data_IF_057379316640
#
_entry.id   IF_057379316640
#
_cell.length_a   1.000
_cell.length_b   1.000
_cell.length_c   1.000
_cell.angle_alpha   90.00
_cell.angle_beta   90.00
_cell.angle_gamma   90.00
#
_symmetry.space_group_name_H-M   'P 1'
#
loop_
_entity.id
_entity.type
_entity.pdbx_description
1 polymer ?
#
# COMPACT_ATOMS: atom_id res chain seq x y z
N UNK A 1 -33.58 14.96 1.66
CA UNK A 1 -32.86 14.73 -0.03
C UNK A 1 -31.14 14.89 0.37
N UNK A 2 -30.38 14.00 1.31
CA UNK A 2 -28.94 14.09 1.57
C UNK A 2 -28.26 13.76 0.38
N UNK A 3 -27.35 14.75 0.29
CA UNK A 3 -26.69 14.88 -0.80
C UNK A 3 -24.98 14.10 -0.05
N UNK A 4 -24.63 12.54 -0.54
CA UNK A 4 -23.82 12.47 -0.11
C UNK A 4 -22.62 12.12 -0.78
N UNK A 5 -21.64 12.98 -0.11
CA UNK A 5 -20.33 13.59 -0.93
C UNK A 5 -19.32 12.94 -0.65
N UNK A 6 -18.94 11.96 -2.15
CA UNK A 6 -18.40 10.92 -2.30
C UNK A 6 -17.16 11.92 -1.89
N UNK A 7 -16.36 11.00 -1.00
CA UNK A 7 -15.27 11.54 -0.43
C UNK A 7 -13.87 11.78 -1.08
N UNK A 8 -13.01 12.82 -1.21
CA UNK A 8 -11.77 13.36 -2.24
C UNK A 8 -11.15 11.72 -1.81
N UNK A 9 -11.67 11.07 -0.58
CA UNK A 9 -10.31 9.74 -0.44
C UNK A 9 -10.83 8.64 -1.20
N UNK A 10 -11.86 8.57 -1.34
CA UNK A 10 -12.53 7.07 -2.78
C UNK A 10 -11.86 7.71 -3.86
N UNK A 11 -11.59 8.97 -4.31
CA UNK A 11 -11.49 9.10 -5.58
C UNK A 11 -9.79 8.74 -6.12
N UNK A 12 -8.61 8.86 -4.49
CA UNK A 12 -7.84 8.58 -4.48
C UNK A 12 -7.33 7.19 -4.39
N UNK A 13 -8.52 6.01 -3.59
CA UNK A 13 -8.39 5.24 -3.53
C UNK A 13 -8.82 4.23 -5.45
N UNK A 14 -10.14 4.93 -5.58
CA UNK A 14 -10.23 4.67 -7.46
C UNK A 14 -9.19 4.11 -7.88
N UNK A 15 -8.12 5.82 -7.93
CA UNK A 15 -6.27 5.35 -8.61
C UNK A 15 -5.34 4.56 -7.99
N UNK A 16 -5.62 4.40 -6.98
CA UNK A 16 -4.86 3.20 -6.75
C UNK A 16 -5.71 1.56 -6.69
N UNK A 17 -6.74 1.49 -6.78
CA UNK A 17 -7.39 0.57 -7.50
C UNK A 17 -6.94 0.14 -8.93
N UNK A 18 -7.23 1.28 -9.65
CA UNK A 18 -6.94 1.30 -11.11
C UNK A 18 -5.42 1.18 -11.51
N UNK A 19 -4.45 1.33 -10.41
CA UNK A 19 -2.82 1.04 -10.75
C UNK A 19 -2.40 -0.36 -9.98
N UNK A 20 -2.88 -1.11 -9.27
CA UNK A 20 -3.10 -2.74 -9.11
C UNK A 20 -3.66 -3.37 -10.33
N UNK A 21 -3.97 -2.99 -11.54
CA UNK A 21 -4.08 -3.55 -12.80
C UNK A 21 -3.14 -3.25 -14.01
N UNK A 22 -2.12 -2.58 -13.80
CA UNK A 22 -1.39 -2.33 -14.59
C UNK A 22 -0.05 -3.58 -14.01
N UNK A 23 0.21 -4.00 -12.83
CA UNK A 23 1.32 -5.08 -12.53
C UNK A 23 1.10 -6.54 -12.80
N UNK A 24 2.11 -7.07 -13.46
CA UNK A 24 1.76 -8.53 -14.05
C UNK A 24 1.63 -8.85 -12.30
N UNK A 25 0.15 -9.87 -12.21
CA UNK A 25 -0.08 -10.37 -10.54
C UNK A 25 -0.98 -10.00 -9.88
N UNK A 26 -1.38 -8.90 -10.55
CA UNK A 26 -2.30 -7.72 -9.08
C UNK A 26 -3.90 -7.98 -9.93
N UNK A 27 -4.04 -8.29 -11.03
CA UNK A 27 -5.51 -8.39 -11.72
C UNK A 27 -6.33 -9.24 -10.71
N UNK A 28 -7.64 -8.04 -10.41
CA UNK A 28 -8.21 -8.99 -9.46
C UNK A 28 -9.05 -9.93 -10.55
N UNK A 29 -8.70 -11.00 -10.86
CA UNK A 29 -9.66 -11.49 -11.78
C UNK A 29 -10.84 -12.24 -11.24
N UNK A 30 -10.89 -12.89 -9.62
CA UNK A 30 -12.29 -13.21 -8.73
C UNK A 30 -12.65 -12.11 -8.42
N UNK A 31 -12.32 -11.30 -8.23
CA UNK A 31 -13.34 -10.12 -7.45
C UNK A 31 -13.06 -9.87 -5.79
N UNK A 32 -11.91 -10.26 -5.05
CA UNK A 32 -10.89 -10.04 -3.96
C UNK A 32 -10.37 -9.14 -3.90
N UNK A 33 -9.91 -8.48 -4.20
CA UNK A 33 -9.45 -7.21 -4.36
C UNK A 33 -9.70 -5.96 -2.82
N UNK A 34 -10.96 -6.21 -2.74
CA UNK A 34 -11.88 -5.42 -1.31
C UNK A 34 -10.98 -6.29 0.22
N UNK A 35 -11.17 -7.14 0.36
CA UNK A 35 -10.15 -7.64 1.27
C UNK A 35 -9.14 -7.84 1.44
N UNK A 36 -8.43 -8.07 -0.03
CA UNK A 36 -7.08 -8.17 -0.05
C UNK A 36 -6.45 -6.82 0.24
N UNK A 37 -6.94 -5.82 -0.14
CA UNK A 37 -6.76 -4.27 0.40
C UNK A 37 -6.95 -3.88 2.07
N UNK A 38 -8.35 -4.50 2.17
CA UNK A 38 -8.86 -4.50 3.97
C UNK A 38 -7.72 -4.80 4.55
N UNK A 39 -6.87 -6.40 4.17
CA UNK A 39 -5.61 -6.54 5.03
C UNK A 39 -4.84 -6.03 5.14
N UNK A 40 -4.50 -5.48 4.04
CA UNK A 40 -3.16 -4.73 3.67
C UNK A 40 -3.09 -3.63 4.83
N UNK A 41 -4.32 -2.69 4.89
CA UNK A 41 -4.52 -1.25 5.69
C UNK A 41 -4.65 -2.08 7.33
N UNK A 42 -4.98 -3.11 7.40
CA UNK A 42 -5.08 -3.40 8.66
C UNK A 42 -3.66 -3.55 9.41
N UNK A 43 -2.85 -4.22 8.28
CA UNK A 43 -1.08 -5.01 8.49
C UNK A 43 -0.29 -3.62 8.54
N UNK A 44 -0.25 -3.02 7.38
CA UNK A 44 0.62 -1.69 6.77
C UNK A 44 0.09 -0.69 6.55
N UNK A 45 -0.87 -0.07 7.34
CA UNK A 45 -1.45 1.46 7.12
C UNK A 45 -0.48 2.29 6.75
N UNK A 46 -1.01 3.09 5.59
CA UNK A 46 -0.23 4.23 4.77
C UNK A 46 0.62 3.89 4.13
N UNK A 47 0.81 2.04 4.30
CA UNK A 47 2.02 1.72 2.99
C UNK A 47 1.38 1.56 1.53
N UNK A 48 1.45 1.76 0.44
CA UNK A 48 1.21 0.99 -0.78
C UNK A 48 2.45 0.51 -1.73
N UNK A 49 2.01 -0.10 -2.69
CA UNK A 49 2.55 -1.06 -4.04
C UNK A 49 3.65 0.30 -4.51
N UNK A 50 3.42 1.01 -4.40
CA UNK A 50 4.32 2.27 -5.25
C UNK A 50 4.71 3.22 -4.60
N UNK A 51 4.91 3.04 -3.69
CA UNK A 51 6.01 3.57 -2.58
C UNK A 51 7.64 2.63 -2.91
N UNK A 52 8.28 3.43 -2.90
CA UNK A 52 9.81 2.88 -3.70
C UNK A 52 10.79 2.86 -2.49
N UNK A 53 10.70 4.17 -1.66
CA UNK A 53 12.14 4.75 -0.69
C UNK A 53 11.65 5.54 0.49
N UNK A 54 11.95 5.74 1.81
CA UNK A 54 11.75 5.96 2.95
C UNK A 54 11.94 7.50 2.87
N UNK A 55 12.73 8.12 2.19
CA UNK A 55 13.50 9.41 1.88
C UNK A 55 11.88 10.18 1.66
N UNK A 56 11.11 10.18 0.73
CA UNK A 56 9.84 10.57 0.23
C UNK A 56 9.09 11.22 1.65
N UNK A 57 8.71 10.25 2.54
CA UNK A 57 8.71 10.76 4.07
C UNK A 57 9.13 11.66 4.54
N UNK A 58 10.20 12.03 4.30
CA UNK A 58 11.14 13.55 4.18
C UNK A 58 10.73 14.57 3.78
N UNK A 59 11.22 14.62 2.16
CA UNK A 59 11.51 15.35 1.50
C UNK A 59 10.35 16.14 1.10
N UNK A 60 8.73 15.59 1.02
CA UNK A 60 7.63 15.86 0.97
C UNK A 60 7.13 16.60 2.58
N UNK A 61 7.62 16.76 3.56
CA UNK A 61 6.95 17.44 4.73
C UNK A 61 8.30 18.49 4.40
N UNK A 62 9.46 18.31 4.08
CA UNK A 62 10.36 19.68 3.85
C UNK A 62 10.10 20.50 2.60
N UNK A 63 9.22 19.99 1.93
CA UNK A 63 8.97 20.70 0.49
C UNK A 63 7.67 21.85 1.53
N UNK A 64 7.03 20.93 1.34
CA UNK A 64 5.81 21.85 2.29
C UNK A 64 6.15 22.99 3.02
N UNK A 65 6.85 22.66 4.34
CA UNK A 65 7.68 23.77 5.43
C UNK A 65 8.14 24.58 4.42
N UNK A 66 8.67 24.48 3.23
CA UNK A 66 9.70 25.40 2.50
C UNK A 66 8.92 26.28 1.86
N UNK A 67 7.73 25.61 1.44
CA UNK A 67 6.38 26.58 0.53
C UNK A 67 5.79 27.53 1.45
N UNK A 68 5.47 27.00 2.86
CA UNK A 68 5.41 27.83 4.22
C UNK A 68 6.05 29.47 4.55
N UNK A 69 7.84 29.00 4.28
CA UNK A 69 8.49 29.97 4.38
C UNK A 69 8.56 30.97 3.42
N UNK A 70 8.34 30.90 2.19
CA UNK A 70 8.49 31.68 1.06
C UNK A 70 7.66 33.48 0.98
N UNK A 71 8.40 34.05 0.73
CA UNK A 71 7.33 35.25 1.08
C UNK A 71 5.62 35.20 0.36
N UNK A 72 5.24 35.86 1.44
CA UNK A 72 3.92 35.98 0.89
C UNK A 72 3.30 36.73 -0.81
N UNK A 73 4.44 37.36 -1.30
CA UNK A 73 4.04 37.58 -2.65
C UNK A 73 4.38 36.45 -3.39
N UNK A 74 5.55 35.52 -3.53
CA UNK A 74 5.53 34.15 -3.79
C UNK A 74 4.67 33.81 -3.84
N UNK A 75 4.64 33.22 -2.25
CA UNK A 75 2.70 32.81 -2.53
C UNK A 75 1.84 32.80 -2.93
N UNK A 76 1.58 34.07 -3.24
CA UNK A 76 0.55 34.51 -3.59
C UNK A 76 0.51 34.48 -5.69
N UNK A 77 1.67 34.04 -5.94
CA UNK A 77 2.05 33.85 -7.63
C UNK A 77 1.67 32.54 -8.08
N UNK A 78 1.85 31.67 -7.02
CA UNK A 78 2.62 30.12 -7.15
C UNK A 78 2.15 29.36 -6.08
N UNK A 79 0.87 28.92 -6.89
CA UNK A 79 0.23 27.23 -5.88
C UNK A 79 0.98 26.65 -5.55
N UNK A 80 0.44 26.07 -3.89
CA UNK A 80 1.18 24.86 -3.20
C UNK A 80 1.43 23.72 -4.50
N UNK A 81 0.36 23.15 -5.39
CA UNK A 81 0.23 22.50 -5.99
C UNK A 81 1.40 22.64 -7.16
N UNK A 82 1.66 24.02 -7.92
CA UNK A 82 2.66 24.13 -8.60
C UNK A 82 4.16 23.89 -8.28
N UNK A 83 3.94 24.65 -7.09
CA UNK A 83 5.57 24.37 -5.56
C UNK A 83 5.82 23.10 -5.71
N UNK A 84 4.78 22.16 -5.19
CA UNK A 84 5.39 20.57 -5.51
C UNK A 84 5.92 20.32 -6.17
N UNK A 85 5.04 20.02 -7.45
CA UNK A 85 5.59 19.71 -8.85
C UNK A 85 7.06 20.07 -9.33
N UNK A 86 7.05 21.74 -9.13
CA UNK A 86 8.46 21.99 -9.57
C UNK A 86 9.35 21.29 -8.77
N UNK A 87 9.35 21.41 -7.11
CA UNK A 87 10.47 20.95 -6.13
C UNK A 87 10.59 19.58 -6.46
N UNK A 88 9.80 18.42 -7.10
CA UNK A 88 9.72 17.22 -6.59
C UNK A 88 9.84 16.74 -8.39
N UNK A 89 9.82 17.32 -9.40
CA UNK A 89 10.95 17.30 -10.46
C UNK A 89 12.22 17.48 -10.47
N UNK A 90 12.83 18.31 -9.88
CA UNK A 90 14.07 19.17 -9.35
C UNK A 90 14.86 17.56 -8.22
N UNK A 91 14.35 17.46 -7.61
CA UNK A 91 14.24 16.53 -6.14
C UNK A 91 14.88 15.24 -7.29
N UNK A 92 13.77 14.80 -8.60
CA UNK A 92 14.38 13.30 -8.99
C UNK A 92 15.38 13.94 -9.87
N UNK A 93 15.76 14.91 -10.50
CA UNK A 93 16.98 14.84 -11.51
C UNK A 93 17.91 15.21 -11.06
N UNK A 94 17.84 15.40 -9.22
CA UNK A 94 19.14 15.84 -8.44
C UNK A 94 19.45 14.20 -7.91
N UNK A 95 18.57 13.70 -7.59
CA UNK A 95 18.74 12.32 -6.83
C UNK A 95 19.23 11.40 -8.07
N UNK A 96 18.53 11.41 -9.17
CA UNK A 96 19.29 10.79 -10.36
C UNK A 96 20.47 10.82 -10.80
N UNK A 97 21.30 12.29 -10.85
CA UNK A 97 22.26 13.11 -11.08
C UNK A 97 23.00 12.31 -9.90
N UNK A 98 22.82 12.39 -8.75
CA UNK A 98 23.74 12.36 -7.68
C UNK A 98 24.02 10.68 -7.44
N UNK A 99 23.33 9.66 -7.89
CA UNK A 99 23.34 8.56 -7.53
C UNK A 99 23.66 7.79 -8.89
N UNK A 100 23.65 8.29 -9.84
CA UNK A 100 24.47 7.61 -11.36
C UNK A 100 25.70 6.72 -10.72
N UNK A 101 25.20 5.17 -11.68
CA UNK A 101 26.60 4.25 -11.08
C UNK A 101 26.53 4.13 -9.76
N UNK A 102 26.33 3.88 -8.94
CA UNK A 102 26.09 3.97 -7.67
C UNK A 102 24.93 2.65 -7.84
N UNK A 103 24.03 2.03 -8.46
CA UNK A 103 22.81 0.78 -8.70
C UNK A 103 21.90 1.23 -7.65
N UNK A 104 21.63 2.19 -6.88
CA UNK A 104 20.20 2.91 -6.61
C UNK A 104 19.48 2.73 -7.74
N UNK A 105 18.07 1.75 -7.07
CA UNK A 105 16.84 2.01 -7.81
C UNK A 105 15.55 2.73 -6.98
N UNK A 106 14.56 2.51 -7.54
CA UNK A 106 13.52 3.50 -6.49
C UNK A 106 13.27 4.60 -6.22
N UNK A 107 14.05 5.34 -7.62
CA UNK A 107 14.04 6.83 -7.45
C UNK A 107 12.70 7.31 -8.53
N UNK A 108 11.68 7.62 -8.06
CA UNK A 108 10.18 8.11 -8.42
C UNK A 108 10.72 9.43 -9.40
N UNK A 109 10.76 8.84 -10.87
CA UNK A 109 10.51 9.69 -11.96
C UNK A 109 12.63 9.68 -12.96
N UNK A 110 13.04 8.97 -12.26
CA UNK A 110 14.48 8.59 -12.68
C UNK A 110 14.47 8.10 -14.10
N UNK A 111 13.35 7.73 -14.83
CA UNK A 111 13.18 6.96 -16.45
C UNK A 111 12.73 7.77 -17.39
N UNK A 112 12.55 8.93 -16.77
CA UNK A 112 12.22 9.84 -17.64
C UNK A 112 13.30 11.13 -18.62
N UNK A 113 12.83 11.58 -19.44
CA UNK A 113 13.88 12.23 -20.46
C UNK A 113 14.17 13.72 -19.59
N UNK A 114 15.27 14.54 -19.93
CA UNK A 114 15.15 16.09 -19.65
C UNK A 114 14.32 16.43 -19.86
N UNK A 115 13.14 16.77 -19.17
CA UNK A 115 12.08 17.80 -19.39
C UNK A 115 10.96 17.53 -19.06
N UNK A 116 10.55 15.80 -19.53
CA UNK A 116 9.05 15.18 -18.84
C UNK A 116 8.75 15.29 -17.11
N UNK A 117 7.60 15.57 -16.45
CA UNK A 117 7.51 15.77 -15.51
C UNK A 117 7.36 14.45 -15.12
N UNK A 118 7.22 14.33 -13.84
CA UNK A 118 7.06 12.94 -12.88
C UNK A 118 5.65 12.37 -13.13
N UNK A 119 5.22 11.66 -14.21
CA UNK A 119 3.96 11.02 -14.09
C UNK A 119 3.18 10.93 -13.07
N UNK A 120 4.23 10.50 -11.70
CA UNK A 120 3.45 10.07 -10.20
C UNK A 120 4.71 10.87 -9.40
N UNK A 121 3.91 12.09 -9.09
CA UNK A 121 4.36 13.07 -8.03
C UNK A 121 4.55 12.45 -6.41
N UNK A 122 5.61 12.07 -6.21
CA UNK A 122 5.58 11.81 -4.54
C UNK A 122 4.76 12.21 -3.62
N UNK A 123 4.41 13.64 -3.26
CA UNK A 123 3.59 14.05 -2.34
C UNK A 123 2.22 13.16 -3.02
N UNK A 124 1.45 12.74 -3.77
CA UNK A 124 0.12 12.22 -4.18
C UNK A 124 0.57 10.93 -3.37
N UNK A 125 1.83 10.19 -3.89
CA UNK A 125 1.77 8.42 -2.91
C UNK A 125 2.10 8.63 -2.07
N UNK A 126 2.66 9.12 -1.20
CA UNK A 126 3.36 9.04 -0.08
C UNK A 126 2.10 9.82 0.98
N UNK A 127 0.92 10.96 0.53
CA UNK A 127 0.37 11.36 1.17
C UNK A 127 -0.60 10.42 2.31
N UNK A 128 -0.93 9.62 1.98
CA UNK A 128 -1.83 8.94 3.22
C UNK A 128 -1.00 7.88 4.13
N UNK A 129 0.63 7.93 3.78
CA UNK A 129 1.48 7.28 4.82
C UNK A 129 1.51 8.78 5.65
N UNK A 130 2.02 9.86 5.22
CA UNK A 130 2.68 10.98 5.55
C UNK A 130 1.15 11.23 7.03
N UNK A 131 -0.53 11.50 7.17
CA UNK A 131 -1.08 11.70 7.64
C UNK A 131 -1.10 10.51 8.89
N UNK A 132 -1.41 9.20 8.32
CA UNK A 132 -1.47 7.86 9.09
C UNK A 132 -0.51 7.74 10.29
N UNK A 133 0.92 8.20 9.70
CA UNK A 133 1.61 8.09 10.89
C UNK A 133 2.41 9.32 11.06
N UNK A 134 1.66 10.53 11.29
CA UNK A 134 1.62 11.71 11.93
C UNK A 134 2.96 12.67 11.18
N UNK A 135 3.15 12.65 10.53
CA UNK A 135 3.84 13.53 10.01
C UNK A 135 3.30 14.71 9.49
N UNK A 136 2.27 14.94 8.75
CA UNK A 136 1.18 16.03 8.58
C UNK A 136 0.09 15.63 8.99
N UNK A 137 -0.51 16.58 10.15
CA UNK A 137 -1.35 16.02 11.26
C UNK A 137 -2.59 17.00 10.55
N UNK A 138 -2.86 15.98 9.72
CA UNK A 138 -4.14 16.54 9.11
C UNK A 138 -5.46 15.27 8.92
N UNK A 139 -6.39 15.43 8.90
CA UNK A 139 -7.60 14.06 8.26
C UNK A 139 -7.62 14.94 6.98
N UNK A 140 -7.35 15.72 5.88
CA UNK A 140 -7.62 16.47 4.42
C UNK A 140 -7.32 15.43 3.62
N UNK A 141 -8.05 15.56 2.83
CA UNK A 141 -7.01 14.78 1.42
C UNK A 141 -6.28 15.89 1.49
N UNK A 142 -5.32 15.03 0.31
CA UNK A 142 -3.71 16.43 -0.58
C UNK A 142 -4.57 17.51 -0.80
N UNK A 143 -5.69 17.35 -1.91
CA UNK A 143 -5.99 19.00 -2.43
C UNK A 143 -6.48 20.00 -1.24
N UNK A 144 -7.66 19.16 -0.01
CA UNK A 144 -7.81 20.16 0.78
C UNK A 144 -6.97 20.47 1.82
N UNK A 145 -5.83 20.04 1.83
CA UNK A 145 -4.96 20.68 2.66
C UNK A 145 -3.92 21.46 1.74
N UNK A 146 -3.87 20.85 0.94
CA UNK A 146 -2.86 22.19 -0.13
C UNK A 146 -4.10 23.67 -0.18
N UNK A 147 -4.98 23.33 -0.35
CA UNK A 147 -5.70 24.91 -0.31
C UNK A 147 -5.85 25.30 0.79
N UNK A 148 -6.19 24.45 2.21
CA UNK A 148 -5.55 25.43 3.32
C UNK A 148 -4.37 25.52 3.84
N UNK A 149 -3.81 25.71 2.79
CA UNK A 149 -1.94 26.63 2.78
C UNK A 149 -2.25 27.21 2.17
N UNK A 150 -3.56 28.10 1.10
CA UNK A 150 -3.55 29.06 0.35
C UNK A 150 -4.59 30.63 1.41
N UNK A 151 -5.14 29.88 2.86
CA UNK A 151 -5.92 30.86 3.39
C UNK A 151 -5.03 31.08 4.21
N UNK A 152 -4.71 32.40 4.31
CA UNK A 152 -4.38 33.36 5.50
C UNK A 152 -4.89 33.16 6.29
N UNK A 153 -6.24 33.04 6.35
CA UNK A 153 -6.85 32.27 7.71
C UNK A 153 -7.36 31.05 7.64
N UNK A 154 -7.09 30.43 9.03
CA UNK A 154 -7.08 29.24 8.97
C UNK A 154 -8.80 28.75 9.32
N UNK A 155 -9.22 28.28 7.83
CA UNK A 155 -10.90 27.57 8.22
C UNK A 155 -10.47 25.99 9.27
N UNK A 156 -9.56 25.16 9.26
CA UNK A 156 -9.50 24.32 9.96
C UNK A 156 -9.12 24.50 11.30
N UNK A 157 -8.71 25.63 11.59
CA UNK A 157 -8.64 25.92 13.19
C UNK A 157 -9.34 25.58 14.12
N UNK A 158 -10.24 26.56 14.03
CA UNK A 158 -11.64 26.30 15.17
C UNK A 158 -12.05 25.60 16.03
N UNK A 159 -11.55 24.54 16.51
CA UNK A 159 -11.95 23.34 17.36
C UNK A 159 -11.30 23.16 18.73
N UNK A 160 -10.08 23.98 18.68
CA UNK A 160 -9.50 23.29 19.87
C UNK A 160 -7.99 25.09 20.04
N UNK A 161 -8.21 25.46 21.30
CA UNK A 161 -7.48 26.67 21.78
C UNK A 161 -7.16 27.85 21.50
N UNK A 162 -7.69 28.66 22.54
CA UNK A 162 -7.75 30.33 23.06
C UNK A 162 -6.65 30.91 23.05
N UNK A 163 -6.20 31.66 22.85
CA UNK A 163 -5.69 32.98 22.84
C UNK A 163 -3.87 32.54 23.00
N UNK A 164 -2.92 33.20 22.36
CA UNK A 164 -1.90 33.75 22.30
C UNK A 164 -1.76 34.91 21.49
N UNK A 165 -1.52 35.51 21.11
CA UNK A 165 -0.40 36.60 20.32
C UNK A 165 0.96 35.74 19.80
N UNK A 166 1.57 36.00 18.71
CA UNK A 166 2.85 35.66 18.38
C UNK A 166 2.78 34.35 17.97
N UNK A 167 1.83 33.71 17.18
CA UNK A 167 1.78 32.16 16.88
C UNK A 167 2.22 31.38 15.11
N UNK A 168 2.81 32.28 14.31
CA UNK A 168 2.69 31.56 13.02
C UNK A 168 3.61 30.56 12.83
N UNK A 169 4.38 31.00 13.77
CA UNK A 169 5.84 29.62 13.15
C UNK A 169 5.65 28.53 13.72
N UNK A 170 4.72 28.67 15.09
CA UNK A 170 4.53 27.89 16.29
C UNK A 170 3.38 26.95 15.35
N UNK A 171 2.09 27.59 14.97
CA UNK A 171 1.31 26.69 14.55
C UNK A 171 0.95 25.43 13.22
N UNK A 172 2.22 25.79 12.40
CA UNK A 172 2.87 25.18 11.57
C UNK A 172 3.72 24.07 11.92
N UNK A 173 4.34 24.17 12.86
CA UNK A 173 5.45 23.29 13.15
C UNK A 173 4.41 22.24 14.04
N UNK A 174 3.58 22.44 14.46
CA UNK A 174 2.37 21.29 15.21
C UNK A 174 1.96 20.62 13.87
N UNK A 175 1.45 21.45 13.12
CA UNK A 175 0.67 20.54 11.41
C UNK A 175 1.97 19.80 11.04
N UNK A 176 3.23 20.34 10.41
CA UNK A 176 4.19 19.81 9.38
C UNK A 176 5.47 19.13 10.63
N UNK A 177 5.40 18.07 10.64
CA UNK A 177 6.54 17.12 11.75
C UNK A 177 7.98 17.21 10.30
N UNK A 178 8.87 17.09 10.78
CA UNK A 178 10.46 17.01 10.93
C UNK A 178 11.18 16.75 11.59
N UNK A 179 12.35 15.89 11.37
CA UNK A 179 13.50 15.46 11.87
C UNK A 179 14.45 16.54 12.41
N UNK A 180 14.73 17.77 11.27
CA UNK A 180 15.51 18.72 11.72
C UNK A 180 14.55 20.11 10.86
N UNK A 181 14.78 21.36 10.59
CA UNK A 181 14.68 22.16 9.68
C UNK A 181 16.04 22.88 9.38
N UNK A 182 16.35 22.76 8.38
CA UNK A 182 17.30 23.16 7.36
C UNK A 182 17.22 23.67 6.02
N UNK A 183 17.38 25.19 5.87
CA UNK A 183 16.78 25.50 4.81
C UNK A 183 17.46 25.35 3.40
N UNK A 184 18.53 24.49 3.51
CA UNK A 184 20.02 24.54 1.89
C UNK A 184 19.44 22.64 2.14
N UNK A 185 18.74 21.58 2.98
CA UNK A 185 18.63 20.41 2.58
C UNK A 185 18.66 20.06 1.23
N UNK A 186 18.03 20.85 0.33
CA UNK A 186 18.02 20.52 -0.89
C UNK A 186 19.24 20.42 -2.04
N UNK A 187 20.49 20.86 -1.65
CA UNK A 187 21.53 21.05 -2.16
C UNK A 187 22.37 19.80 -1.72
N UNK A 188 22.05 19.30 -0.87
CA UNK A 188 23.05 17.88 -0.95
C UNK A 188 22.29 16.57 -0.29
N UNK A 189 20.71 16.66 -0.91
CA UNK A 189 19.90 15.73 -0.60
C UNK A 189 20.39 14.52 -1.43
N UNK A 190 20.12 13.18 -0.68
CA UNK A 190 20.45 11.96 -1.18
C UNK A 190 19.27 10.96 -0.87
N UNK A 191 19.31 10.02 -1.47
CA UNK A 191 18.42 8.89 -1.43
C UNK A 191 18.40 8.52 0.41
N UNK A 192 19.39 7.91 0.41
CA UNK A 192 19.76 7.52 1.69
C UNK A 192 19.19 8.29 3.08
N UNK A 193 18.61 7.67 3.80
CA UNK A 193 18.80 8.42 5.16
C UNK A 193 20.09 8.76 5.85
N UNK A 194 19.96 10.17 6.39
CA UNK A 194 21.03 10.66 7.40
C UNK A 194 20.21 9.99 9.00
N UNK A 195 21.03 9.62 9.64
CA UNK A 195 20.72 9.03 10.75
C UNK A 195 19.75 9.91 12.08
N UNK A 196 19.70 10.54 11.61
CA UNK A 196 18.73 12.44 12.45
C UNK A 196 17.20 12.21 11.71
N UNK A 197 17.13 11.35 10.11
CA UNK A 197 16.22 11.44 9.57
C UNK A 197 15.43 9.84 10.23
N UNK A 198 16.27 9.36 9.84
CA UNK A 198 16.08 7.78 10.05
C UNK A 198 15.39 6.97 11.62
N UNK A 199 16.08 8.17 12.59
CA UNK A 199 15.68 8.27 14.19
C UNK A 199 14.09 8.78 14.16
N UNK A 200 13.73 9.90 13.69
CA UNK A 200 12.47 10.81 13.28
C UNK A 200 11.23 9.75 12.59
N UNK A 201 11.46 8.41 11.59
CA UNK A 201 10.68 7.64 10.86
C UNK A 201 10.85 7.08 11.64
N UNK A 202 11.88 6.06 12.80
CA UNK A 202 11.24 5.34 13.52
C UNK A 202 10.88 5.62 14.72
N UNK A 203 11.11 6.90 15.46
CA UNK A 203 9.71 7.35 16.23
C UNK A 203 8.55 7.39 15.46
N UNK A 204 8.18 8.07 14.10
CA UNK A 204 7.06 8.01 13.91
C UNK A 204 6.17 6.77 13.45
N UNK A 205 6.69 6.12 13.34
CA UNK A 205 6.35 4.45 13.20
C UNK A 205 6.07 4.34 14.14
N UNK A 206 7.05 3.96 15.72
CA UNK A 206 6.45 3.50 17.02
C UNK A 206 5.26 4.17 17.64
N UNK A 207 4.78 6.10 17.22
CA UNK A 207 3.82 6.29 17.47
C UNK A 207 2.46 6.13 16.47
N UNK A 208 2.32 5.19 15.58
CA UNK A 208 1.75 5.07 14.36
C UNK A 208 0.37 3.98 15.32
N UNK A 209 -0.48 3.54 14.50
CA UNK A 209 -1.51 2.41 14.80
C UNK A 209 -1.06 1.38 15.10
N UNK A 210 -1.44 1.07 16.83
CA UNK A 210 -1.19 0.14 17.45
C UNK A 210 -0.89 -1.09 17.10
N UNK A 211 -1.60 -1.83 16.54
CA UNK A 211 -1.95 -3.18 16.27
C UNK A 211 -1.47 -3.25 14.88
N UNK A 212 -0.37 -2.01 14.20
CA UNK A 212 0.09 -2.77 12.64
C UNK A 212 1.30 -3.15 12.93
N UNK A 213 1.40 -3.79 11.93
CA UNK A 213 2.97 -4.90 11.69
C UNK A 213 4.26 -3.37 12.19
N UNK A 214 4.43 -2.33 11.21
CA UNK A 214 5.62 -1.37 11.67
C UNK A 214 5.95 -1.01 13.16
N UNK A 215 4.27 -0.69 13.58
CA UNK A 215 4.41 -0.12 14.78
C UNK A 215 4.67 -0.99 16.04
N UNK A 216 4.36 -2.28 15.77
CA UNK A 216 4.61 -3.79 16.58
C UNK A 216 6.29 -3.71 16.54
N UNK A 217 6.94 -3.96 15.18
CA UNK A 217 8.00 -4.44 15.42
C UNK A 217 8.98 -2.85 15.55
N UNK A 218 8.51 -2.00 15.44
CA UNK A 218 9.56 -0.94 16.66
C UNK A 218 9.21 -0.92 18.01
N UNK A 219 8.45 -1.33 18.86
CA UNK A 219 8.16 -1.71 19.73
C UNK A 219 8.77 -2.32 20.44
N UNK A 220 8.55 -3.67 19.68
CA UNK A 220 9.62 -5.15 20.01
C UNK A 220 10.91 -5.28 19.55
N UNK A 221 11.39 -4.02 18.84
CA UNK A 221 12.81 -4.21 18.55
C UNK A 221 12.90 -5.67 17.20
N UNK A 222 11.86 -5.93 16.72
CA UNK A 222 11.30 -7.11 15.93
C UNK A 222 12.20 -6.07 14.31
N UNK A 223 12.45 -5.08 14.14
CA UNK A 223 12.44 -4.70 12.60
C UNK A 223 13.45 -5.72 12.07
N UNK A 224 14.78 -5.78 12.70
CA UNK A 224 15.81 -6.20 11.48
C UNK A 224 15.48 -7.74 11.65
N UNK A 225 14.58 -8.29 12.27
CA UNK A 225 14.81 -10.09 12.38
C UNK A 225 13.51 -9.75 11.15
N UNK A 226 12.54 -9.23 11.44
CA UNK A 226 11.32 -9.37 10.37
C UNK A 226 11.69 -9.21 9.14
N UNK A 227 12.78 -8.11 8.75
CA UNK A 227 13.13 -7.94 7.60
C UNK A 227 13.85 -8.81 6.84
N UNK A 228 14.36 -10.24 7.35
CA UNK A 228 14.73 -11.13 6.92
C UNK A 228 13.46 -11.91 5.99
N UNK A 229 12.91 -11.98 6.07
CA UNK A 229 11.35 -12.21 5.75
C UNK A 229 11.09 -11.68 4.48
N UNK A 230 11.26 -12.66 3.52
CA UNK A 230 11.06 -11.92 1.75
C UNK A 230 9.76 -12.36 1.38
N UNK A 231 9.07 -12.75 2.04
CA UNK A 231 7.94 -12.46 1.24
C UNK A 231 6.64 -13.20 2.54
N UNK A 232 5.53 -12.49 2.54
CA UNK A 232 4.46 -12.25 3.58
C UNK A 232 3.89 -14.05 3.93
N UNK A 233 4.40 -15.16 3.32
CA UNK A 233 4.00 -16.27 4.05
C UNK A 233 4.87 -16.55 4.95
N UNK A 234 6.01 -15.98 4.76
CA UNK A 234 7.43 -16.33 5.28
C UNK A 234 7.30 -15.54 7.27
N UNK A 235 7.06 -14.29 6.63
CA UNK A 235 6.53 -13.34 7.89
C UNK A 235 5.54 -13.79 8.89
N UNK A 236 4.45 -14.48 7.92
CA UNK A 236 3.44 -14.55 9.08
C UNK A 236 3.66 -15.86 9.77
N UNK A 237 4.18 -16.96 9.39
CA UNK A 237 5.23 -17.92 10.06
C UNK A 237 5.81 -17.55 11.12
N UNK A 238 6.83 -16.03 10.91
CA UNK A 238 8.01 -16.00 11.65
C UNK A 238 7.06 -15.46 12.96
N UNK A 239 6.01 -14.51 12.77
CA UNK A 239 4.86 -13.58 13.98
C UNK A 239 4.48 -14.83 14.66
N UNK A 240 3.69 -15.88 13.60
CA UNK A 240 2.80 -17.16 14.94
C UNK A 240 3.40 -17.32 15.80
N UNK A 241 4.91 -17.36 16.31
CA UNK A 241 5.47 -17.98 17.16
C UNK A 241 5.58 -16.83 18.01
N UNK A 242 5.56 -15.30 18.11
CA UNK A 242 6.19 -14.23 18.57
C UNK A 242 5.40 -14.10 19.82
N UNK A 243 5.14 -14.84 21.13
CA UNK A 243 4.21 -14.33 21.80
C UNK A 243 4.36 -13.00 22.76
N UNK A 244 5.08 -12.20 22.19
CA UNK A 244 5.59 -11.09 22.67
C UNK A 244 4.71 -9.88 22.05
N UNK A 245 4.07 -10.55 20.81
CA UNK A 245 3.16 -9.24 20.09
C UNK A 245 1.78 -9.71 20.58
N UNK A 246 1.38 -8.67 20.41
CA UNK A 246 -0.07 -8.20 20.93
C UNK A 246 -1.17 -9.71 20.36
N UNK A 247 -1.59 -10.46 20.83
CA UNK A 247 -2.99 -11.33 20.07
C UNK A 247 -3.88 -10.66 19.08
N UNK A 248 -4.23 -9.45 18.90
CA UNK A 248 -4.91 -8.93 17.97
C UNK A 248 -3.84 -8.95 16.63
N UNK A 249 -2.48 -8.18 17.09
CA UNK A 249 -1.67 -8.53 15.71
C UNK A 249 -1.48 -10.06 15.14
N UNK A 250 -1.23 -11.14 15.97
CA UNK A 250 -1.36 -12.08 15.24
C UNK A 250 -2.12 -12.70 14.64
N UNK A 251 -3.47 -12.54 15.19
CA UNK A 251 -4.38 -12.89 14.96
C UNK A 251 -5.00 -12.40 13.25
N UNK A 252 -5.00 -10.74 13.24
CA UNK A 252 -4.49 -10.34 12.28
C UNK A 252 -3.66 -10.83 11.07
N UNK A 253 -2.83 -11.12 11.15
CA UNK A 253 -1.49 -11.91 10.65
C UNK A 253 -1.66 -13.42 10.23
N UNK A 254 -2.52 -14.08 10.89
CA UNK A 254 -2.93 -15.23 10.92
C UNK A 254 -4.83 -15.33 9.96
N UNK A 255 -5.19 -14.40 9.78
CA UNK A 255 -6.58 -13.98 9.24
C UNK A 255 -5.96 -13.97 7.75
N UNK A 256 -5.10 -12.54 7.48
CA UNK A 256 -4.81 -12.51 5.93
C UNK A 256 -4.04 -13.57 5.77
N UNK A 257 -2.98 -14.44 6.29
CA UNK A 257 -2.30 -15.35 5.87
C UNK A 257 -3.10 -16.72 5.54
N UNK A 258 -4.14 -16.93 5.81
CA UNK A 258 -5.29 -17.67 5.54
C UNK A 258 -5.84 -17.59 4.54
N UNK A 259 -6.36 -16.36 4.57
CA UNK A 259 -7.09 -15.56 3.62
C UNK A 259 -6.16 -15.89 2.01
N UNK A 260 -5.05 -15.41 2.29
CA UNK A 260 -4.10 -15.68 1.16
C UNK A 260 -3.61 -17.17 0.53
N UNK A 261 -4.12 -18.37 1.56
CA UNK A 261 -3.85 -19.83 1.07
C UNK A 261 -5.24 -20.14 0.96
N UNK A 262 -6.14 -19.92 1.09
CA UNK A 262 -7.61 -19.92 0.58
C UNK A 262 -7.82 -19.58 -1.04
N UNK A 263 -7.45 -18.68 -0.99
CA UNK A 263 -7.38 -17.71 -2.39
C UNK A 263 -6.55 -17.69 -3.27
N UNK A 264 -5.43 -18.72 -3.00
CA UNK A 264 -4.10 -19.15 -3.67
C UNK A 264 -5.19 -20.47 -4.36
N UNK A 265 -5.94 -21.18 -3.72
CA UNK A 265 -6.50 -22.33 -4.52
C UNK A 265 -7.30 -22.04 -5.41
N UNK A 266 -8.50 -20.90 -5.75
CA UNK A 266 -9.61 -20.59 -6.30
C UNK A 266 -8.31 -20.41 -7.87
N UNK A 267 -7.11 -19.05 -7.61
CA UNK A 267 -6.77 -18.84 -8.64
C UNK A 267 -5.59 -20.03 -9.55
N UNK A 268 -5.54 -21.11 -8.60
CA UNK A 268 -5.07 -22.61 -9.32
C UNK A 268 -6.08 -22.68 -9.75
N UNK A 269 -6.94 -23.24 -9.60
CA UNK A 269 -8.32 -23.61 -10.58
C UNK A 269 -8.68 -22.65 -11.89
N UNK A 270 -8.39 -21.35 -11.09
CA UNK A 270 -8.80 -20.29 -12.06
C UNK A 270 -7.41 -20.78 -13.41
N UNK A 271 -6.52 -20.64 -13.39
CA UNK A 271 -5.40 -20.69 -14.15
C UNK A 271 -5.22 -22.02 -14.66
N UNK A 272 -5.74 -23.23 -14.50
CA UNK A 272 -5.85 -24.38 -14.68
C UNK A 272 -7.05 -24.49 -16.18
N UNK A 273 -8.09 -23.91 -15.43
CA UNK A 273 -9.16 -23.51 -16.53
C UNK A 273 -8.84 -22.83 -17.95
N UNK A 274 -7.64 -21.37 -17.45
CA UNK A 274 -7.86 -21.09 -19.14
C UNK A 274 -6.66 -21.59 -19.56
N UNK A 275 -5.92 -22.34 -19.29
CA UNK A 275 -4.82 -23.34 -19.35
C UNK A 275 -5.85 -24.57 -20.37
N UNK A 276 -6.71 -25.09 -20.07
CA UNK A 276 -7.68 -26.07 -21.09
C UNK A 276 -8.36 -25.34 -21.92
N UNK A 277 -8.74 -23.79 -21.49
CA UNK A 277 -9.27 -23.55 -23.11
C UNK A 277 -7.97 -22.66 -23.91
N UNK A 278 -6.85 -22.79 -23.19
CA UNK A 278 -5.50 -21.84 -24.48
C UNK A 278 -5.14 -23.13 -24.94
N UNK A 279 -5.53 -24.52 -24.95
CA UNK A 279 -4.73 -25.91 -25.20
C UNK A 279 -3.26 -25.82 -25.03
N UNK A 280 -3.06 -25.42 -23.37
CA UNK A 280 -1.56 -26.00 -23.34
C UNK A 280 -1.34 -26.94 -22.32
N UNK A 281 -1.18 -27.55 -22.70
CA UNK A 281 -1.05 -28.96 -22.26
C UNK A 281 0.07 -29.15 -20.94
N UNK A 282 0.98 -28.23 -20.96
CA UNK A 282 2.55 -27.82 -20.11
C UNK A 282 1.82 -27.50 -18.92
N UNK A 283 0.96 -25.73 -19.61
CA UNK A 283 0.48 -25.07 -17.63
C UNK A 283 -0.54 -25.85 -17.21
N UNK A 284 -1.35 -26.70 -18.24
CA UNK A 284 -2.16 -28.16 -17.42
C UNK A 284 -1.89 -29.41 -16.53
N UNK A 285 -0.70 -29.35 -16.87
CA UNK A 285 -0.08 -30.37 -15.98
C UNK A 285 0.61 -29.58 -14.47
N UNK A 286 1.01 -28.60 -15.05
CA UNK A 286 1.56 -27.99 -13.59
C UNK A 286 1.05 -27.66 -12.66
N UNK A 287 -0.08 -26.74 -13.05
CA UNK A 287 -1.41 -26.53 -12.42
C UNK A 287 -1.74 -27.60 -11.44
N UNK A 288 -2.02 -28.58 -12.05
CA UNK A 288 -2.61 -29.77 -11.64
C UNK A 288 -1.65 -30.77 -10.45
N UNK A 289 -0.24 -30.24 -10.76
CA UNK A 289 0.55 -30.83 -9.35
C UNK A 289 0.92 -29.43 -8.94
N UNK A 290 0.33 -27.99 -8.86
CA UNK A 290 0.13 -26.76 -7.70
C UNK A 290 -1.02 -27.35 -7.03
N UNK A 291 -2.16 -27.65 -7.30
CA UNK A 291 -3.20 -28.33 -6.91
C UNK A 291 -3.34 -29.35 -5.81
N UNK A 292 -2.64 -30.58 -6.63
CA UNK A 292 -1.91 -31.83 -5.46
C UNK A 292 -1.66 -31.10 -4.32
N UNK A 293 -0.41 -30.39 -4.10
CA UNK A 293 -0.24 -30.25 -3.04
C UNK A 293 -0.74 -28.99 -2.67
N UNK A 294 -1.53 -28.17 -3.21
CA UNK A 294 -2.08 -26.93 -2.42
C UNK A 294 -3.51 -27.90 -1.21
N UNK A 295 -3.71 -29.21 -2.11
CA UNK A 295 -5.24 -29.47 -1.34
C UNK A 295 -4.72 -30.24 -0.19
N UNK A 296 -3.49 -30.88 -0.06
CA UNK A 296 -3.18 -31.95 1.36
C UNK A 296 -2.71 -30.55 2.40
N UNK A 297 -3.06 -29.42 2.27
CA UNK A 297 -2.72 -28.61 3.31
C UNK A 297 -4.23 -28.45 4.24
N UNK A 298 -4.30 -27.99 5.22
CA UNK A 298 -5.85 -27.37 5.66
C UNK A 298 -5.69 -26.33 5.52
N UNK A 299 -7.27 -26.24 5.01
CA UNK A 299 -8.18 -24.49 4.89
C UNK A 299 -8.86 -24.26 5.84
N UNK A 300 -8.93 -23.05 5.89
CA UNK A 300 -10.38 -22.74 6.90
C UNK A 300 -11.70 -22.54 5.86
N UNK A 301 -12.74 -22.62 6.61
CA UNK A 301 -13.99 -22.97 6.73
C UNK A 301 -14.95 -21.65 6.29
N UNK A 302 -16.03 -21.60 6.00
CA UNK A 302 -16.70 -20.34 6.01
C UNK A 302 -17.00 -19.59 6.82
N UNK A 303 -16.82 -19.96 8.01
CA UNK A 303 -16.82 -19.15 9.41
C UNK A 303 -15.82 -18.27 9.67
N UNK A 304 -14.58 -18.48 8.81
CA UNK A 304 -13.54 -17.34 8.61
C UNK A 304 -13.94 -16.13 7.85
N UNK A 305 -15.02 -16.38 6.76
CA UNK A 305 -14.92 -15.35 5.80
C UNK A 305 -15.91 -13.99 6.66
N UNK A 306 -16.99 -14.40 7.28
CA UNK A 306 -17.54 -13.08 7.97
C UNK A 306 -16.62 -12.57 9.38
N UNK A 307 -15.55 -13.57 9.75
CA UNK A 307 -14.53 -12.59 11.01
C UNK A 307 -13.59 -11.90 9.75
N UNK A 308 -13.47 -12.08 8.98
CA UNK A 308 -12.46 -11.47 8.11
C UNK A 308 -13.48 -9.53 7.90
N UNK A 309 -14.43 -9.80 6.87
CA UNK A 309 -15.28 -8.40 6.74
C UNK A 309 -14.86 -7.58 7.84
N UNK A 310 -15.55 -8.67 9.00
CA UNK A 310 -15.43 -7.27 10.27
C UNK A 310 -14.62 -6.41 10.72
N UNK A 311 -13.35 -7.74 10.92
CA UNK A 311 -11.96 -7.06 11.14
C UNK A 311 -11.16 -6.43 10.38
N UNK A 312 -11.66 -6.24 8.74
CA UNK A 312 -10.80 -5.30 8.18
C UNK A 312 -11.79 -4.12 7.72
N UNK A 313 -13.10 -4.37 7.70
CA UNK A 313 -14.30 -3.63 7.36
C UNK A 313 -14.79 -3.61 5.92
N UNK A 314 -13.81 -4.19 5.38
CA UNK A 314 -13.92 -4.24 3.77
C UNK A 314 -15.77 -4.50 3.23
N UNK A 315 -16.06 -3.93 2.08
CA UNK A 315 -17.37 -4.01 1.65
C UNK A 315 -17.37 -4.69 0.92
N UNK A 316 -16.84 -6.20 0.56
CA UNK A 316 -16.59 -6.74 -0.34
C UNK A 316 -18.27 -6.67 -1.87
N UNK A 317 -18.30 -6.83 -2.88
CA UNK A 317 -19.48 -7.20 -3.77
C UNK A 317 -19.92 -8.19 -3.08
N UNK A 318 -21.73 -8.29 -3.35
CA UNK A 318 -22.66 -9.62 -2.73
C UNK A 318 -22.04 -10.77 -3.15
N UNK A 319 -21.74 -10.77 -4.70
CA UNK A 319 -21.31 -12.23 -5.28
C UNK A 319 -20.33 -12.61 -4.88
N UNK A 320 -18.79 -11.71 -4.59
CA UNK A 320 -17.78 -12.00 -3.93
C UNK A 320 -17.81 -12.81 -2.69
N UNK A 321 -18.80 -12.06 -1.72
CA UNK A 321 -18.90 -12.77 -0.27
C UNK A 321 -19.84 -14.10 -0.53
N UNK A 322 -20.67 -14.37 -1.31
CA UNK A 322 -20.97 -15.75 -1.95
C UNK A 322 -19.90 -16.77 -2.30
N UNK A 323 -19.31 -15.89 -3.16
CA UNK A 323 -18.55 -17.22 -3.55
C UNK A 323 -17.30 -17.49 -3.03
N UNK A 324 -16.89 -16.72 -1.57
CA UNK A 324 -15.74 -17.37 -0.75
C UNK A 324 -16.35 -18.01 0.38
N UNK A 325 -17.95 -18.01 0.54
CA UNK A 325 -18.37 -18.70 1.42
C UNK A 325 -18.67 -19.86 0.84
N UNK A 326 -19.04 -20.00 -0.56
CA UNK A 326 -19.49 -21.48 -1.01
C UNK A 326 -18.02 -22.18 -1.62
N UNK A 327 -17.15 -21.22 -1.97
CA UNK A 327 -15.80 -21.88 -1.92
C UNK A 327 -14.74 -22.70 -0.97
N UNK A 328 -15.31 -21.88 0.35
CA UNK A 328 -14.85 -22.49 1.74
C UNK A 328 -15.52 -23.76 1.84
N UNK A 329 -16.66 -23.76 2.09
CA UNK A 329 -17.28 -24.50 2.17
C UNK A 329 -17.42 -25.84 1.52
N UNK A 330 -17.50 -25.55 -0.18
CA UNK A 330 -16.64 -26.59 -0.65
C UNK A 330 -15.29 -27.03 -0.46
N UNK A 331 -14.41 -26.57 -0.46
CA UNK A 331 -13.21 -26.90 0.18
C UNK A 331 -13.59 -28.04 1.19
N UNK A 332 -13.55 -27.48 2.34
CA UNK A 332 -14.09 -27.63 3.45
C UNK A 332 -14.70 -29.55 3.14
N UNK A 333 -15.45 -29.42 2.60
CA UNK A 333 -16.34 -30.64 2.09
C UNK A 333 -15.91 -31.65 1.67
N UNK A 334 -14.62 -31.37 0.90
CA UNK A 334 -13.78 -32.19 0.04
C UNK A 334 -14.55 -32.22 -1.60
N UNK A 335 -15.36 -31.18 -1.72
CA UNK A 335 -15.89 -30.98 -3.29
C UNK A 335 -15.07 -31.72 -4.19
N UNK A 336 -15.92 -32.25 -5.44
CA UNK A 336 -15.30 -32.44 -6.70
C UNK A 336 -14.58 -31.22 -7.61
N UNK A 337 -13.51 -31.65 -8.01
CA UNK A 337 -12.65 -30.44 -8.73
C UNK A 337 -13.95 -29.74 -10.24
N UNK A 338 -14.78 -30.55 -10.54
CA UNK A 338 -15.85 -30.15 -11.30
C UNK A 338 -16.59 -29.38 -10.74
N UNK A 339 -17.24 -29.72 -9.24
CA UNK A 339 -17.48 -28.71 -8.46
C UNK A 339 -17.04 -27.15 -8.25
N UNK A 340 -15.74 -27.58 -7.84
CA UNK A 340 -14.96 -26.09 -8.08
C UNK A 340 -14.89 -25.77 -8.72
N UNK A 341 -14.43 -26.03 -10.02
CA UNK A 341 -14.05 -25.15 -11.68
C UNK A 341 -15.29 -24.78 -11.54
N UNK A 342 -16.42 -24.99 -11.77
CA UNK A 342 -17.76 -24.18 -11.76
C UNK A 342 -18.05 -23.38 -10.92
N UNK A 343 -17.75 -23.36 -9.59
CA UNK A 343 -17.69 -22.09 -8.65
C UNK A 343 -16.68 -20.98 -9.11
N UNK A 344 -15.32 -21.16 -9.35
CA UNK A 344 -14.73 -20.17 -10.15
C UNK A 344 -14.76 -19.78 -11.43
N UNK A 345 -15.22 -20.54 -12.60
CA UNK A 345 -16.01 -20.02 -13.96
C UNK A 345 -16.83 -19.24 -13.52
N UNK A 346 -18.02 -19.75 -12.53
CA UNK A 346 -18.83 -18.35 -12.06
C UNK A 346 -18.35 -16.82 -11.66
N UNK A 347 -17.65 -17.65 -11.13
CA UNK A 347 -17.18 -15.75 -9.87
C UNK A 347 -16.45 -15.15 -11.28
N UNK A 348 -15.46 -15.78 -12.31
CA UNK A 348 -14.75 -14.90 -12.66
C UNK A 348 -15.98 -14.05 -13.90
N UNK A 349 -16.29 -14.59 -14.20
CA UNK A 349 -17.94 -14.19 -15.30
C UNK A 349 -18.29 -13.46 -14.62
N UNK A 350 -18.97 -13.19 -12.95
CA UNK A 350 -20.07 -12.26 -12.49
C UNK A 350 -19.14 -10.94 -12.27
N UNK A 351 -17.42 -11.54 -11.92
CA UNK A 351 -16.50 -9.94 -11.37
C UNK A 351 -16.65 -9.47 -12.85
N UNK A 352 -16.12 -9.64 -13.79
CA UNK A 352 -15.53 -9.45 -15.10
C UNK A 352 -16.46 -9.21 -16.21
N UNK A 353 -17.65 -10.13 -16.22
CA UNK A 353 -18.61 -9.91 -17.18
C UNK A 353 -17.80 -10.15 -18.81
N UNK A 354 -17.74 -9.71 -19.42
CA UNK A 354 -17.82 -10.34 -20.97
C UNK A 354 -16.27 -10.00 -21.20
N UNK A 355 -15.50 -8.34 -19.82
CA UNK A 355 -14.15 -8.77 -19.74
C UNK A 355 -13.64 -10.13 -19.35
N UNK A 356 -13.87 -10.88 -18.68
CA UNK A 356 -13.30 -11.93 -18.26
C UNK A 356 -12.31 -12.86 -19.19
N UNK A 357 -10.99 -13.13 -18.88
CA UNK A 357 -10.32 -13.99 -19.53
C UNK A 357 -10.86 -15.15 -20.07
N UNK A 358 -11.64 -15.79 -19.41
CA UNK A 358 -12.36 -16.97 -19.81
C UNK A 358 -13.26 -16.92 -21.10
N UNK A 359 -13.70 -15.56 -21.46
CA UNK A 359 -14.43 -15.00 -22.51
C UNK A 359 -13.80 -14.66 -23.74
N UNK A 360 -12.54 -13.67 -23.71
CA UNK A 360 -11.70 -13.41 -24.38
C UNK A 360 -10.81 -14.53 -24.91
N UNK A 361 -10.73 -13.83 -26.18
CA UNK A 361 -8.87 -15.07 -27.02
C UNK A 361 -7.94 -14.71 -26.17
N UNK A 362 -7.04 -16.21 -25.95
CA UNK A 362 -6.08 -15.60 -25.30
C UNK A 362 -4.75 -15.97 -26.41
N UNK A 363 -3.59 -14.92 -26.04
CA UNK A 363 -2.18 -14.97 -26.26
C UNK A 363 -1.94 -16.13 -27.15
N UNK A 364 -1.00 -16.55 -27.55
CA UNK A 364 -0.19 -17.44 -27.83
C UNK A 364 0.57 -18.04 -27.10
N UNK A 365 0.89 -17.14 -26.49
CA UNK A 365 2.05 -17.21 -25.31
C UNK A 365 0.98 -16.85 -24.14
N UNK A 366 1.01 -17.45 -23.20
CA UNK A 366 0.29 -17.13 -21.85
C UNK A 366 1.00 -17.95 -20.50
N UNK A 367 1.37 -17.45 -19.14
CA UNK A 367 1.65 -18.14 -18.07
C UNK A 367 0.35 -17.71 -16.96
N UNK A 368 0.94 -17.53 -15.73
CA UNK A 368 0.09 -17.21 -14.69
C UNK A 368 -0.86 -16.04 -14.87
N UNK A 369 -1.85 -16.23 -14.49
CA UNK A 369 -2.96 -14.94 -14.52
C UNK A 369 -3.69 -14.39 -13.47
N UNK A 370 -3.50 -13.31 -12.79
CA UNK A 370 -4.34 -13.05 -11.08
C UNK A 370 -3.14 -12.94 -10.52
N UNK A 371 -3.23 -13.28 -9.03
CA UNK A 371 -2.81 -13.20 -7.88
C UNK A 371 -2.60 -14.65 -7.80
N UNK A 372 -1.25 -14.79 -7.06
CA UNK A 372 -0.62 -15.90 -6.39
C UNK A 372 -0.95 -15.47 -4.79
N UNK A 373 -0.09 -16.25 -4.28
CA UNK A 373 -0.13 -15.58 -2.48
C UNK A 373 0.14 -14.15 -2.66
N UNK A 374 -0.67 -13.76 -1.56
CA UNK A 374 -0.85 -12.25 -1.16
C UNK A 374 0.23 -11.73 -0.09
N UNK A 375 0.96 -11.21 -0.54
CA UNK A 375 1.91 -9.95 -0.10
C UNK A 375 1.56 -8.87 0.79
N UNK A 376 0.55 -8.13 0.68
CA UNK A 376 -0.45 -7.55 1.01
C UNK A 376 0.86 -6.02 1.49
N UNK A 377 1.85 -5.97 0.51
CA UNK A 377 2.99 -4.85 -0.02
C UNK A 377 3.68 -5.12 1.29
N UNK A 378 4.31 -6.31 1.83
CA UNK A 378 5.20 -6.65 2.50
C UNK A 378 6.67 -6.06 1.90
N UNK A 379 6.76 -6.46 1.00
CA UNK A 379 7.93 -5.97 -0.20
C UNK A 379 8.00 -4.60 -0.38
N UNK A 380 7.33 -3.75 -0.45
CA UNK A 380 7.53 -2.37 0.09
C UNK A 380 7.90 -2.42 1.12
N UNK A 381 6.93 -2.58 2.51
CA UNK A 381 7.17 -1.87 3.13
C UNK A 381 8.63 -2.34 4.14
N UNK A 382 9.00 -3.90 3.45
CA UNK A 382 10.25 -4.39 3.81
C UNK A 382 11.34 -3.16 3.11
N UNK A 383 11.60 -2.72 1.79
CA UNK A 383 12.14 -1.90 1.06
C UNK A 383 12.18 -0.25 1.78
N UNK A 384 10.89 0.01 2.54
CA UNK A 384 11.50 1.73 3.59
C UNK A 384 12.15 1.40 5.16
N UNK A 385 11.60 0.13 5.57
CA UNK A 385 12.02 0.07 7.02
C UNK A 385 13.75 -0.13 6.46
N UNK A 386 13.48 -1.30 5.17
CA UNK A 386 15.52 -1.23 5.26
C UNK A 386 15.78 0.08 5.37
N UNK A 387 15.53 1.04 4.60
CA UNK A 387 16.04 2.12 4.46
C UNK A 387 16.26 3.16 6.05
N UNK A 388 15.44 2.73 6.67
CA UNK A 388 15.35 3.63 8.01
C UNK A 388 16.36 2.98 8.94
N UNK A 389 16.53 1.24 9.07
CA UNK A 389 17.45 0.50 9.33
C UNK A 389 18.91 0.87 9.03
N UNK A 390 19.20 0.97 7.98
CA UNK A 390 20.89 1.21 7.55
C UNK A 390 20.90 2.77 7.80
N UNK A 391 19.70 4.22 7.89
CA UNK A 391 19.92 5.27 8.36
C UNK A 391 20.45 5.38 9.58
N UNK A 392 19.92 4.47 10.70
CA UNK A 392 19.62 4.44 11.86
C UNK A 392 21.77 4.06 12.62
N UNK A 393 22.03 2.86 11.63
CA UNK A 393 23.35 2.57 11.66
C UNK A 393 24.13 3.43 10.90
N UNK A 394 24.12 4.33 10.25
CA UNK A 394 24.95 5.23 10.01
C UNK A 394 25.07 6.17 10.91
#
# INVERSE_FOLDING_TARGET
>A
MGWVDFSADDRERVKHALKQLAEPGTLDELGIGSLRDGFADLLFPGFSTIQTRAKYLITIPRMLRDYLALPVVVRRRQSPEQYLVERENKLAASLTKRHVGEGVTGIIGSSMGEGEGVTRHPSSVYWVALRIWGIVATTASRNQFLRSLRSDEDPLGSTLLDEVDDQDAGSWGSRIKLDRYAHDWFENVGIHLTNSEAAFLSEKLRAGPFHSLPTQFEHHDLCNEMLGYRSFPALAEGIRNKTDLPVKTRDAVEMAHSFSELICGAHIRFNHLVAVKGGRDDLITAYGQEWEVWSQSPHVGPESVAQWVRETGARPNVYTLQFLNDWSGAVAKGATLSSLDELVRQQAVRNKRERSILNKPLPREFGWIGMKRLDYRWSQVRTILSDIREGLAC
#
